data_IF_856550720040
#
_entry.id   IF_856550720040
#
_cell.length_a   1.000
_cell.length_b   1.000
_cell.length_c   1.000
_cell.angle_alpha   90.00
_cell.angle_beta   90.00
_cell.angle_gamma   90.00
#
_symmetry.space_group_name_H-M   'P 1'
#
loop_
_entity.id
_entity.type
_entity.pdbx_description
1 polymer ?
#
# COMPACT_ATOMS: atom_id res chain seq x y z
N UNK A 1 25.03 2.31 11.33
CA UNK A 1 27.04 3.65 10.74
C UNK A 1 27.42 2.86 12.18
N UNK A 2 28.85 2.93 11.82
CA UNK A 2 29.91 2.96 12.63
C UNK A 2 29.72 3.84 13.50
N UNK A 3 30.18 3.79 14.78
CA UNK A 3 31.17 4.95 15.92
C UNK A 3 32.07 5.63 15.07
N UNK A 4 31.96 7.04 15.42
CA UNK A 4 32.48 7.83 15.09
C UNK A 4 32.25 8.53 13.87
N UNK A 5 31.18 8.06 13.00
CA UNK A 5 30.56 8.32 11.70
C UNK A 5 29.80 9.80 11.90
N UNK A 6 30.26 10.98 11.23
CA UNK A 6 29.81 12.45 11.39
C UNK A 6 28.32 12.49 9.95
N UNK A 7 27.06 13.03 11.01
CA UNK A 7 26.41 12.80 10.25
C UNK A 7 25.54 14.26 10.11
N UNK A 8 25.21 14.89 9.00
CA UNK A 8 24.79 16.21 8.47
C UNK A 8 23.11 15.68 8.08
N UNK A 9 22.24 16.62 9.10
CA UNK A 9 21.08 17.10 8.90
C UNK A 9 20.56 18.46 9.38
N UNK A 10 19.57 19.17 8.89
CA UNK A 10 19.29 20.16 8.87
C UNK A 10 20.30 21.13 9.30
N UNK A 11 21.10 21.54 8.49
CA UNK A 11 22.23 22.34 8.95
C UNK A 11 23.34 21.99 10.27
N UNK A 12 22.71 20.65 10.97
CA UNK A 12 23.50 20.82 12.66
C UNK A 12 24.18 19.21 12.23
N UNK A 13 25.65 19.16 12.31
CA UNK A 13 26.85 18.19 12.23
C UNK A 13 26.82 17.58 13.77
N UNK A 14 26.73 15.72 13.69
CA UNK A 14 26.74 15.45 14.74
C UNK A 14 27.87 13.72 14.40
N UNK A 15 28.76 13.83 15.56
CA UNK A 15 29.36 12.30 15.59
C UNK A 15 28.65 11.74 16.19
N UNK A 16 28.61 10.22 16.01
CA UNK A 16 28.32 9.39 16.74
C UNK A 16 29.18 8.38 17.55
N UNK A 17 28.91 8.02 18.68
CA UNK A 17 29.14 7.69 20.09
C UNK A 17 29.16 6.46 20.28
N UNK A 18 28.67 6.01 19.25
CA UNK A 18 28.56 4.11 19.80
C UNK A 18 27.58 3.82 17.89
N UNK A 19 28.41 2.54 17.61
CA UNK A 19 27.47 1.97 16.25
C UNK A 19 26.10 2.04 16.62
N UNK A 20 25.30 2.35 15.47
CA UNK A 20 24.02 2.05 15.15
C UNK A 20 23.70 1.72 14.19
N UNK A 21 22.79 0.51 14.29
CA UNK A 21 21.92 -0.19 13.31
C UNK A 21 20.79 0.65 12.69
N UNK A 22 21.06 0.04 10.92
CA UNK A 22 19.26 0.34 10.42
C UNK A 22 18.22 0.64 10.97
N UNK A 23 17.67 1.33 11.04
CA UNK A 23 16.59 1.80 11.36
C UNK A 23 16.55 1.92 13.30
N UNK A 24 17.32 2.15 13.58
CA UNK A 24 17.22 3.01 15.01
C UNK A 24 17.59 4.25 15.26
N UNK A 25 17.32 4.61 16.15
CA UNK A 25 17.75 6.35 16.32
C UNK A 25 18.78 6.78 17.39
N UNK A 26 19.33 7.98 16.70
CA UNK A 26 20.63 8.56 17.33
C UNK A 26 20.14 9.80 18.19
N UNK A 27 20.35 10.69 18.90
CA UNK A 27 19.96 11.94 19.89
C UNK A 27 21.25 12.90 18.46
N UNK A 28 20.35 14.26 17.99
CA UNK A 28 20.96 15.60 17.47
C UNK A 28 21.65 16.25 18.08
N UNK A 29 21.26 16.32 19.56
CA UNK A 29 21.44 17.49 20.60
C UNK A 29 21.35 16.30 21.69
N UNK A 30 21.74 17.01 22.73
CA UNK A 30 21.55 16.33 24.27
C UNK A 30 20.44 16.66 24.53
N UNK A 31 20.10 15.71 25.10
CA UNK A 31 18.88 15.31 25.95
C UNK A 31 18.57 14.84 27.62
N UNK A 32 18.50 16.04 28.58
CA UNK A 32 18.70 15.42 29.74
C UNK A 32 17.53 14.74 30.17
N UNK A 33 18.22 13.79 30.97
CA UNK A 33 17.05 12.64 32.28
C UNK A 33 15.66 13.58 31.83
N UNK A 34 14.83 12.76 31.58
CA UNK A 34 13.09 12.81 32.10
C UNK A 34 12.59 14.21 30.74
N UNK A 35 13.44 14.57 30.23
CA UNK A 35 13.03 15.38 28.99
C UNK A 35 12.71 14.22 27.86
N UNK A 36 11.44 15.36 27.29
CA UNK A 36 11.21 14.54 26.00
C UNK A 36 12.19 14.35 24.93
N UNK A 37 11.83 12.95 24.45
CA UNK A 37 12.26 12.55 23.09
C UNK A 37 11.55 12.97 21.60
N UNK A 38 11.23 13.44 20.80
CA UNK A 38 10.90 14.26 20.03
C UNK A 38 10.94 13.88 18.69
N UNK A 39 10.28 13.06 17.72
CA UNK A 39 10.18 12.38 16.95
C UNK A 39 8.97 12.82 15.71
N UNK A 40 9.28 13.62 14.95
CA UNK A 40 8.13 14.13 13.95
C UNK A 40 7.05 14.88 14.26
N UNK A 41 7.88 16.09 14.89
CA UNK A 41 7.19 17.28 15.73
C UNK A 41 6.32 16.47 16.95
N UNK A 42 6.15 15.59 17.66
CA UNK A 42 6.11 14.97 18.89
C UNK A 42 6.79 14.48 19.61
N UNK A 43 6.21 14.48 20.86
CA UNK A 43 7.02 13.54 21.76
C UNK A 43 6.59 12.30 21.97
N UNK A 44 7.63 11.27 21.81
CA UNK A 44 6.94 9.88 21.45
C UNK A 44 7.54 8.81 22.89
N UNK A 45 8.22 9.88 23.61
CA UNK A 45 8.25 9.29 25.30
C UNK A 45 9.28 9.86 25.79
N UNK A 46 10.27 9.89 27.06
CA UNK A 46 10.75 10.58 27.49
C UNK A 46 12.30 9.51 27.98
N UNK A 47 13.58 10.45 28.22
CA UNK A 47 14.67 9.85 28.09
C UNK A 47 14.84 9.26 29.69
N UNK A 48 15.56 7.94 29.91
CA UNK A 48 15.78 7.46 31.49
C UNK A 48 17.52 7.93 32.37
N UNK A 49 18.20 8.71 31.28
CA UNK A 49 19.29 9.20 31.79
C UNK A 49 19.26 10.16 30.73
N UNK A 50 20.33 10.71 31.06
CA UNK A 50 21.13 12.27 29.97
C UNK A 50 21.73 11.29 28.79
N UNK A 51 21.18 11.89 27.71
CA UNK A 51 21.71 11.33 26.33
C UNK A 51 22.69 12.42 25.60
N UNK A 52 23.60 12.06 25.53
CA UNK A 52 24.35 13.00 24.96
C UNK A 52 23.96 13.57 23.44
N UNK A 53 24.77 13.83 22.66
CA UNK A 53 24.73 14.54 21.04
C UNK A 53 25.32 13.08 20.41
N UNK A 54 24.75 12.64 19.52
CA UNK A 54 25.12 11.35 18.61
C UNK A 54 24.81 9.54 19.26
N UNK A 55 24.36 9.60 20.66
CA UNK A 55 24.22 8.58 21.27
C UNK A 55 23.18 7.60 20.61
N UNK A 56 22.96 6.24 20.52
CA UNK A 56 22.21 5.64 20.23
C UNK A 56 20.60 5.76 21.15
N UNK A 57 19.65 6.16 20.88
CA UNK A 57 18.58 6.31 21.58
C UNK A 57 17.90 5.11 20.90
N UNK A 58 17.29 4.22 22.24
CA UNK A 58 16.62 2.56 22.26
C UNK A 58 15.76 2.49 23.61
N UNK A 59 15.57 1.09 23.53
CA UNK A 59 14.49 0.99 25.19
C UNK A 59 15.39 1.07 26.21
N UNK A 60 16.51 0.76 26.33
CA UNK A 60 17.71 1.19 27.10
C UNK A 60 17.66 2.06 28.05
N UNK A 61 17.62 3.86 27.33
CA UNK A 61 17.28 4.73 27.39
C UNK A 61 16.47 5.78 27.60
N UNK A 62 15.20 5.45 26.99
CA UNK A 62 14.14 5.95 26.92
C UNK A 62 12.74 4.84 27.07
N UNK A 63 11.92 5.69 27.49
CA UNK A 63 10.54 5.09 27.83
C UNK A 63 9.41 5.72 27.16
N UNK A 64 8.53 4.93 26.16
CA UNK A 64 7.57 5.64 25.14
C UNK A 64 6.60 6.14 26.71
N UNK A 65 5.81 7.71 26.21
CA UNK A 65 4.93 8.65 26.71
C UNK A 65 3.47 7.19 26.78
N UNK A 66 3.32 6.52 26.06
CA UNK A 66 1.67 5.47 25.78
C UNK A 66 1.56 4.88 27.65
N UNK A 67 0.51 5.13 27.81
CA UNK A 67 -0.12 4.62 28.75
C UNK A 67 -1.80 3.36 28.42
N UNK A 68 -2.40 3.04 29.32
CA UNK A 68 -3.43 2.76 29.04
C UNK A 68 -4.59 3.49 29.61
N UNK A 69 -4.76 5.01 29.54
CA UNK A 69 -5.86 5.41 29.69
C UNK A 69 -5.98 7.01 29.17
N UNK A 70 -4.61 7.38 27.82
CA UNK A 70 -4.95 8.30 27.23
C UNK A 70 -6.25 8.74 26.81
N UNK A 71 -6.39 9.70 27.12
CA UNK A 71 -7.70 10.56 26.78
C UNK A 71 -7.71 11.12 25.26
N UNK A 72 -8.03 10.32 24.65
CA UNK A 72 -7.79 10.83 23.12
C UNK A 72 -8.84 12.01 22.80
N UNK A 73 -8.16 13.27 22.46
CA UNK A 73 -8.87 14.38 22.00
C UNK A 73 -8.50 14.54 20.84
N UNK A 74 -9.34 14.81 19.76
CA UNK A 74 -9.55 15.16 18.00
C UNK A 74 -8.97 17.00 18.45
N UNK A 75 -7.84 17.14 18.19
CA UNK A 75 -7.38 18.58 17.60
C UNK A 75 -7.29 19.16 16.35
N UNK A 76 -8.42 19.14 15.46
CA UNK A 76 -7.44 19.52 13.88
C UNK A 76 -6.95 20.54 13.64
N UNK A 77 -5.62 20.46 13.35
CA UNK A 77 -5.22 21.61 12.99
C UNK A 77 -5.03 21.63 11.20
N UNK A 78 -6.38 22.53 11.17
CA UNK A 78 -6.87 22.79 9.38
C UNK A 78 -5.61 24.06 9.07
N UNK A 79 -4.72 23.31 8.04
CA UNK A 79 -3.91 24.18 7.42
C UNK A 79 -4.66 24.81 6.04
N UNK A 80 -4.42 25.86 5.87
CA UNK A 80 -5.12 26.24 4.00
C UNK A 80 -4.40 25.28 3.04
N UNK A 81 -5.39 24.68 2.59
CA UNK A 81 -4.06 24.01 1.21
C UNK A 81 -3.47 24.86 0.29
N UNK A 82 -2.73 24.10 0.21
CA UNK A 82 -2.27 25.43 -1.44
C UNK A 82 -2.90 25.51 -1.89
N UNK A 83 -2.79 25.88 -3.22
CA UNK A 83 -3.50 26.83 -3.95
C UNK A 83 -3.42 25.06 -5.30
N UNK A 84 -4.93 24.66 -5.49
CA UNK A 84 -4.84 23.84 -6.52
C UNK A 84 -3.76 23.62 -7.42
N UNK A 85 -3.27 22.99 -7.70
CA UNK A 85 -2.17 22.47 -8.73
C UNK A 85 -2.83 22.59 -10.12
N UNK A 86 -2.30 23.50 -11.32
CA UNK A 86 -2.76 23.19 -12.35
C UNK A 86 -2.96 22.12 -12.92
N UNK A 87 -4.44 21.80 -13.40
CA UNK A 87 -5.09 20.51 -14.26
C UNK A 87 -3.65 20.45 -15.09
N UNK A 88 -3.50 18.81 -15.34
CA UNK A 88 -2.42 17.68 -16.11
C UNK A 88 -3.07 17.53 -17.10
N UNK A 89 -2.59 17.20 -18.23
CA UNK A 89 -3.54 16.82 -19.33
C UNK A 89 -2.91 15.16 -18.96
N UNK A 90 -4.27 14.12 -19.33
CA UNK A 90 -3.60 12.68 -18.62
C UNK A 90 -4.98 11.62 -20.28
N UNK A 91 -3.74 11.13 -20.33
CA UNK A 91 -4.69 10.17 -21.62
C UNK A 91 -6.16 9.29 -20.86
N UNK A 92 -7.10 9.50 -21.44
CA UNK A 92 -8.51 8.91 -20.88
C UNK A 92 -9.29 8.25 -21.79
N UNK A 93 -10.18 7.40 -21.21
CA UNK A 93 -11.22 7.02 -22.34
C UNK A 93 -12.31 7.25 -22.20
N UNK A 94 -12.77 8.53 -21.99
CA UNK A 94 -14.06 8.96 -22.10
C UNK A 94 -15.20 7.96 -22.67
N UNK A 95 -16.43 7.68 -21.67
CA UNK A 95 -17.42 6.96 -22.19
C UNK A 95 -18.76 8.00 -22.11
N UNK A 96 -19.97 6.90 -23.36
CA UNK A 96 -20.97 7.58 -23.46
C UNK A 96 -22.08 8.70 -22.19
N UNK A 97 -22.04 7.88 -21.23
CA UNK A 97 -22.82 8.21 -20.16
C UNK A 97 -21.46 9.63 -19.46
N UNK A 98 -20.46 9.92 -20.28
CA UNK A 98 -20.03 10.90 -19.01
C UNK A 98 -18.78 10.57 -17.77
N UNK A 99 -18.71 8.92 -17.62
CA UNK A 99 -17.72 8.65 -16.92
C UNK A 99 -16.20 8.85 -17.78
N UNK A 100 -15.39 8.22 -17.16
CA UNK A 100 -13.94 8.22 -17.67
C UNK A 100 -13.62 7.32 -16.95
N UNK A 101 -12.82 6.42 -18.09
CA UNK A 101 -11.58 5.70 -17.68
C UNK A 101 -10.35 5.75 -18.15
N UNK A 102 -9.41 4.91 -17.22
CA UNK A 102 -7.54 5.16 -17.71
C UNK A 102 -7.41 4.00 -17.92
N UNK A 103 -8.31 3.07 -18.54
CA UNK A 103 -8.07 1.64 -18.94
C UNK A 103 -9.15 1.31 -20.11
N UNK A 104 -9.03 0.70 -21.04
CA UNK A 104 -10.27 0.36 -22.35
C UNK A 104 -9.28 -0.92 -22.37
N UNK A 105 -10.01 -2.27 -21.43
CA UNK A 105 -10.05 -3.61 -21.87
C UNK A 105 -11.35 -4.14 -21.65
N UNK A 106 -11.33 -5.19 -22.69
CA UNK A 106 -12.68 -6.54 -22.66
C UNK A 106 -12.25 -7.47 -21.47
N UNK A 107 -12.93 -7.98 -21.04
CA UNK A 107 -13.23 -8.23 -19.72
C UNK A 107 -14.21 -9.70 -20.22
N UNK A 108 -13.94 -10.49 -20.31
CA UNK A 108 -14.68 -11.97 -20.32
C UNK A 108 -14.86 -12.78 -18.94
N UNK A 109 -16.03 -12.82 -18.56
CA UNK A 109 -16.20 -13.35 -16.70
C UNK A 109 -17.48 -14.41 -17.06
N UNK A 110 -16.73 -15.78 -17.24
CA UNK A 110 -17.54 -16.79 -17.14
C UNK A 110 -18.55 -16.94 -15.79
N UNK A 111 -19.48 -17.20 -15.79
CA UNK A 111 -20.47 -17.58 -14.69
C UNK A 111 -20.20 -18.85 -13.83
N UNK A 112 -20.13 -20.09 -14.48
CA UNK A 112 -19.53 -20.94 -14.03
C UNK A 112 -18.20 -21.67 -14.82
N UNK A 113 -17.15 -22.66 -14.30
CA UNK A 113 -16.29 -22.94 -14.69
C UNK A 113 -16.66 -23.97 -15.93
N UNK A 114 -17.73 -24.71 -16.27
CA UNK A 114 -17.91 -25.72 -17.09
C UNK A 114 -17.80 -24.81 -18.66
N UNK A 115 -17.80 -23.08 -18.70
CA UNK A 115 -17.78 -22.25 -19.73
C UNK A 115 -16.31 -21.73 -20.09
N UNK A 116 -16.01 -21.95 -18.71
CA UNK A 116 -14.59 -21.24 -19.54
C UNK A 116 -13.13 -22.26 -20.29
N UNK A 117 -13.38 -23.10 -21.02
CA UNK A 117 -13.07 -23.58 -22.18
C UNK A 117 -13.62 -22.54 -23.34
N UNK A 118 -14.73 -22.71 -23.55
CA UNK A 118 -15.32 -22.41 -24.78
C UNK A 118 -15.02 -20.43 -25.00
N UNK A 119 -14.85 -19.79 -23.31
CA UNK A 119 -14.81 -18.12 -23.27
C UNK A 119 -13.16 -18.42 -23.73
N UNK A 120 -12.56 -19.10 -23.52
CA UNK A 120 -10.77 -19.35 -24.01
C UNK A 120 -11.03 -19.16 -25.69
N UNK A 121 -11.64 -20.39 -26.03
CA UNK A 121 -11.77 -20.31 -27.68
C UNK A 121 -12.45 -18.86 -28.00
N UNK A 122 -13.42 -18.29 -27.25
CA UNK A 122 -13.89 -17.15 -28.04
C UNK A 122 -12.64 -15.77 -27.53
N UNK A 123 -12.20 -15.66 -26.67
CA UNK A 123 -11.49 -14.93 -26.44
C UNK A 123 -10.39 -15.03 -27.49
N UNK A 124 -9.88 -16.24 -27.88
CA UNK A 124 -8.35 -16.65 -28.93
C UNK A 124 -9.12 -16.30 -30.28
N UNK A 125 -10.22 -16.36 -30.67
CA UNK A 125 -10.88 -16.32 -32.00
C UNK A 125 -10.96 -14.53 -32.28
N UNK A 126 -11.72 -13.77 -30.87
CA UNK A 126 -11.18 -12.54 -31.18
C UNK A 126 -10.20 -11.99 -31.68
N UNK A 127 -9.36 -12.44 -30.72
CA UNK A 127 -7.46 -11.60 -30.78
C UNK A 127 -7.11 -12.12 -32.38
N UNK A 128 -7.68 -13.30 -33.03
CA UNK A 128 -7.15 -13.51 -34.21
C UNK A 128 -7.38 -12.59 -35.25
N UNK A 129 -8.82 -12.14 -35.04
CA UNK A 129 -10.02 -11.60 -36.38
C UNK A 129 -9.41 -10.52 -35.97
N UNK A 130 -8.93 -9.34 -34.55
CA UNK A 130 -9.08 -8.33 -34.49
C UNK A 130 -7.29 -7.58 -34.24
N UNK A 131 -6.18 -8.50 -35.21
CA UNK A 131 -5.22 -8.12 -34.79
C UNK A 131 -4.63 -7.71 -33.35
N UNK A 132 -4.87 -8.97 -32.35
CA UNK A 132 -4.50 -8.91 -31.26
C UNK A 132 -5.36 -7.65 -30.76
N UNK A 133 -6.76 -7.25 -30.96
CA UNK A 133 -7.18 -5.96 -30.17
C UNK A 133 -6.59 -5.24 -30.08
N UNK A 134 -5.73 -4.81 -31.32
CA UNK A 134 -5.24 -3.06 -31.82
C UNK A 134 -6.27 -2.21 -30.83
N UNK A 135 -5.48 -1.31 -30.09
CA UNK A 135 -5.95 -0.08 -29.55
C UNK A 135 -7.02 0.07 -27.92
N UNK A 136 -6.62 -1.36 -28.22
CA UNK A 136 -6.94 -1.87 -26.21
C UNK A 136 -6.21 -2.02 -25.46
N UNK A 137 -6.02 -2.08 -24.33
CA UNK A 137 -5.19 -1.88 -23.30
C UNK A 137 -4.95 -3.62 -22.80
N UNK A 138 -6.06 -4.64 -23.51
CA UNK A 138 -5.65 -5.74 -23.54
C UNK A 138 -7.47 -6.20 -23.03
N UNK A 139 -7.37 -7.87 -23.94
CA UNK A 139 -8.50 -8.79 -23.24
C UNK A 139 -8.15 -9.61 -22.40
N UNK A 140 -8.74 -9.69 -21.25
CA UNK A 140 -8.53 -10.79 -20.36
C UNK A 140 -9.73 -11.55 -20.36
N UNK A 141 -9.46 -12.83 -19.92
CA UNK A 141 -10.08 -13.68 -19.29
C UNK A 141 -10.03 -14.05 -18.33
N UNK A 142 -11.10 -13.56 -16.90
CA UNK A 142 -11.15 -14.22 -15.54
C UNK A 142 -12.09 -15.69 -15.12
N UNK A 143 -11.47 -16.56 -15.53
CA UNK A 143 -11.44 -17.59 -15.60
C UNK A 143 -12.36 -18.28 -14.01
N UNK A 144 -13.47 -18.75 -14.23
CA UNK A 144 -14.53 -19.23 -12.85
C UNK A 144 -13.73 -20.58 -12.08
N UNK A 145 -12.95 -20.00 -10.91
CA UNK A 145 -12.44 -21.02 -9.93
C UNK A 145 -13.30 -22.56 -10.07
N UNK A 146 -14.46 -22.67 -10.34
CA UNK A 146 -14.99 -23.51 -9.42
C UNK A 146 -15.66 -24.56 -10.74
N UNK A 147 -15.70 -25.94 -10.58
CA UNK A 147 -16.70 -27.19 -11.54
C UNK A 147 -18.53 -26.91 -11.01
N UNK A 148 -18.98 -27.95 -11.91
CA UNK A 148 -20.49 -27.77 -12.42
C UNK A 148 -21.28 -28.75 -11.06
N UNK A 149 -20.43 -28.62 -9.43
CA UNK A 149 -21.25 -29.87 -8.41
C UNK A 149 -21.09 -28.85 -7.03
N UNK A 150 -21.05 -27.48 -7.02
CA UNK A 150 -21.31 -26.59 -6.64
C UNK A 150 -22.34 -25.53 -6.60
N UNK A 151 -23.47 -25.94 -5.91
CA UNK A 151 -24.66 -25.49 -5.55
C UNK A 151 -24.93 -24.53 -4.68
N UNK A 152 -24.38 -23.37 -5.11
CA UNK A 152 -25.08 -22.28 -4.00
C UNK A 152 -24.18 -20.91 -4.04
N UNK A 153 -22.67 -20.96 -4.48
CA UNK A 153 -21.35 -19.94 -4.15
C UNK A 153 -21.10 -19.41 -5.40
N UNK A 154 -21.79 -19.57 -6.41
CA UNK A 154 -21.12 -19.29 -7.88
C UNK A 154 -21.19 -18.08 -7.62
N UNK A 155 -22.02 -16.79 -7.57
CA UNK A 155 -22.22 -15.64 -7.52
C UNK A 155 -21.55 -15.02 -6.56
N UNK A 156 -21.80 -15.25 -5.19
CA UNK A 156 -20.93 -14.98 -4.45
C UNK A 156 -19.19 -14.65 -4.96
N UNK A 157 -18.65 -16.11 -5.77
CA UNK A 157 -17.24 -15.90 -5.99
C UNK A 157 -17.27 -15.17 -7.67
N UNK A 158 -18.21 -15.04 -8.32
CA UNK A 158 -18.26 -14.19 -9.17
C UNK A 158 -17.98 -12.06 -9.19
N UNK A 159 -19.09 -12.14 -7.90
CA UNK A 159 -19.05 -11.22 -7.15
C UNK A 159 -17.65 -10.99 -6.52
N UNK A 160 -16.76 -11.51 -6.10
CA UNK A 160 -15.45 -11.49 -5.48
C UNK A 160 -14.49 -10.95 -6.17
N UNK A 161 -14.60 -11.76 -7.86
CA UNK A 161 -13.74 -12.26 -8.87
C UNK A 161 -13.91 -10.03 -9.26
N UNK A 162 -15.05 -10.04 -9.31
CA UNK A 162 -15.70 -8.60 -10.04
C UNK A 162 -15.12 -7.64 -9.26
N UNK A 163 -15.09 -7.77 -7.93
CA UNK A 163 -14.64 -7.04 -6.80
C UNK A 163 -12.93 -6.74 -6.89
N UNK A 164 -12.41 -7.65 -7.12
CA UNK A 164 -10.65 -7.85 -7.25
C UNK A 164 -10.52 -7.05 -8.68
N UNK A 165 -10.94 -7.18 -9.54
CA UNK A 165 -10.77 -6.56 -10.93
C UNK A 165 -10.67 -4.85 -10.92
N UNK A 166 -11.98 -5.11 -9.85
CA UNK A 166 -11.65 -3.63 -10.05
C UNK A 166 -10.60 -2.82 -9.19
N UNK A 167 -9.98 -3.76 -8.32
CA UNK A 167 -9.03 -3.29 -7.56
C UNK A 167 -7.77 -3.22 -8.04
N UNK A 168 -7.48 -3.49 -9.25
CA UNK A 168 -6.38 -3.91 -10.13
C UNK A 168 -5.16 -4.72 -10.01
N UNK A 169 -6.28 -6.50 -9.16
CA UNK A 169 -5.48 -7.76 -9.10
C UNK A 169 -5.58 -7.95 -10.71
N UNK A 170 -4.14 -8.14 -11.11
CA UNK A 170 -4.45 -8.85 -12.29
C UNK A 170 -4.31 -10.47 -11.81
N UNK A 171 -4.96 -11.50 -12.46
CA UNK A 171 -5.53 -12.74 -11.86
C UNK A 171 -3.45 -13.37 -11.73
N UNK A 172 -3.67 -14.45 -10.77
CA UNK A 172 -2.40 -14.86 -10.57
C UNK A 172 -2.58 -16.20 -11.16
N UNK A 173 -1.70 -16.58 -12.11
CA UNK A 173 -2.03 -17.54 -12.75
C UNK A 173 -1.70 -18.88 -11.71
N UNK A 174 -2.71 -19.43 -11.17
CA UNK A 174 -2.91 -21.05 -11.12
C UNK A 174 -2.76 -20.78 -9.37
N UNK A 175 -3.17 -19.80 -8.85
CA UNK A 175 -3.19 -20.49 -7.23
C UNK A 175 -5.00 -20.94 -6.89
N UNK A 176 -5.39 -21.90 -5.90
CA UNK A 176 -6.64 -22.67 -5.72
C UNK A 176 -6.80 -21.27 -4.46
N UNK A 177 -8.07 -21.45 -4.49
CA UNK A 177 -8.64 -20.01 -3.78
C UNK A 177 -8.53 -20.59 -2.07
N UNK A 178 -7.99 -21.89 -1.86
CA UNK A 178 -7.60 -21.97 -0.18
C UNK A 178 -5.93 -20.87 0.21
N UNK A 179 -5.72 -20.35 -0.81
CA UNK A 179 -4.56 -19.59 -0.41
C UNK A 179 -4.53 -18.07 -0.03
N UNK A 180 -5.85 -17.49 0.04
CA UNK A 180 -6.07 -16.92 0.41
C UNK A 180 -6.46 -15.88 2.00
N UNK A 181 -6.46 -16.86 2.81
CA UNK A 181 -6.65 -16.67 3.89
C UNK A 181 -5.73 -15.97 5.22
N UNK A 182 -4.00 -15.72 4.37
CA UNK A 182 -2.95 -15.10 4.95
C UNK A 182 -3.13 -13.56 4.54
N UNK A 183 -3.64 -13.05 4.22
CA UNK A 183 -3.62 -11.47 3.80
C UNK A 183 -5.19 -10.64 4.48
N UNK A 184 -4.62 -11.00 5.62
CA UNK A 184 -5.36 -9.94 6.62
C UNK A 184 -4.30 -8.01 7.12
N UNK A 185 -5.08 -7.36 6.68
CA UNK A 185 -4.26 -6.28 6.91
C UNK A 185 -3.89 -6.33 8.74
#
# INVERSE_FOLDING_TARGET
MAEGTEVSVDNQTVTLRQDVARGHKFALTDIAKGANVIKYGLPIGYALADIAAGEHVHAHNTRTNLSDLDQYRYQPDFQDLPAQAADREVQIYRRANGDVGVRNELWILPTVGCVNGIARQIQNRFLKETNNAEGTDGVFLFSHTYGCSQLGDDHINTRTMLFQAKHGAPPERGRSAGDWSGLRK
#
